data_IF_311275946645
#
_entry.id   IF_311275946645
#
_cell.length_a   1.000
_cell.length_b   1.000
_cell.length_c   1.000
_cell.angle_alpha   90.00
_cell.angle_beta   90.00
_cell.angle_gamma   90.00
#
_symmetry.space_group_name_H-M   'P 1'
#
loop_
_entity.id
_entity.type
_entity.pdbx_description
1 polymer ?
#
# COMPACT_ATOMS: atom_id res chain seq x y z
N UNK A 1 3.80 11.62 -18.67
CA UNK A 1 4.69 10.68 -17.40
C UNK A 1 3.87 10.55 -16.31
N UNK A 2 4.07 9.29 -16.10
CA UNK A 2 3.04 9.22 -14.89
C UNK A 2 3.64 8.37 -13.70
N UNK A 3 3.33 8.63 -12.76
CA UNK A 3 4.42 7.94 -11.46
C UNK A 3 3.03 7.47 -10.37
N UNK A 4 3.65 6.77 -9.92
CA UNK A 4 2.51 5.83 -9.25
C UNK A 4 3.25 5.79 -7.73
N UNK A 5 2.81 6.26 -6.70
CA UNK A 5 3.70 5.83 -5.29
C UNK A 5 2.32 4.87 -4.43
N UNK A 6 3.41 4.15 -4.47
CA UNK A 6 2.50 2.83 -3.55
C UNK A 6 3.25 2.08 -2.28
N UNK A 7 2.77 2.02 -1.15
CA UNK A 7 3.71 2.21 0.13
C UNK A 7 3.47 0.15 -0.03
N UNK A 8 4.54 -0.22 0.63
CA UNK A 8 4.53 -1.54 1.14
C UNK A 8 3.02 -2.28 1.53
N UNK A 9 2.80 -3.44 1.37
CA UNK A 9 1.92 -4.28 2.27
C UNK A 9 1.69 -4.46 3.60
N UNK A 10 0.43 -4.65 4.36
CA UNK A 10 0.80 -5.33 5.68
C UNK A 10 2.05 -6.07 6.24
N UNK A 11 3.07 -5.35 7.29
CA UNK A 11 3.65 -6.07 7.73
C UNK A 11 3.69 -6.52 8.99
N UNK A 12 4.53 -7.10 9.97
CA UNK A 12 4.10 -7.36 11.27
C UNK A 12 4.30 -6.26 12.34
N UNK A 13 5.14 -5.26 12.24
CA UNK A 13 4.93 -3.72 12.66
C UNK A 13 3.38 -3.46 12.73
N UNK A 14 2.94 -3.70 11.32
CA UNK A 14 1.54 -2.73 11.09
C UNK A 14 0.37 -4.05 12.20
N UNK A 15 0.42 -5.13 12.35
CA UNK A 15 -0.46 -5.76 13.12
C UNK A 15 0.04 -5.31 15.08
N UNK A 16 1.60 -5.21 15.15
CA UNK A 16 1.61 -5.02 16.79
C UNK A 16 1.21 -3.41 16.71
N UNK A 17 1.64 -2.68 16.20
CA UNK A 17 0.88 -1.29 16.26
C UNK A 17 -0.33 -1.21 16.19
N UNK A 18 -1.41 -1.76 16.43
CA UNK A 18 -2.86 -2.20 16.05
C UNK A 18 -3.20 -2.81 17.35
N UNK A 19 -2.25 -3.73 17.59
CA UNK A 19 -2.21 -4.34 18.95
C UNK A 19 -2.10 -4.47 20.51
N UNK A 20 -0.98 -3.24 20.17
CA UNK A 20 -0.07 -3.08 21.38
C UNK A 20 -0.25 -1.65 21.98
N UNK A 21 0.06 -1.31 23.21
CA UNK A 21 0.21 0.30 23.61
C UNK A 21 1.37 0.66 23.12
N UNK A 22 1.18 2.12 22.93
CA UNK A 22 2.69 2.63 21.74
C UNK A 22 3.92 2.39 22.83
N UNK A 23 3.84 2.11 23.82
CA UNK A 23 5.43 2.13 24.48
C UNK A 23 5.87 0.70 24.50
N UNK A 24 4.60 -0.38 24.45
CA UNK A 24 4.84 -1.77 23.86
C UNK A 24 5.53 -2.08 22.26
N UNK A 25 4.90 -1.31 21.53
CA UNK A 25 5.43 -1.34 20.16
C UNK A 25 6.61 -0.68 19.88
N UNK A 26 6.54 0.09 20.33
CA UNK A 26 8.40 1.26 20.55
C UNK A 26 9.05 0.25 20.55
N UNK A 27 9.36 -1.04 21.88
CA UNK A 27 10.13 -1.29 22.20
C UNK A 27 9.95 -2.94 21.78
N UNK A 28 9.01 -3.38 20.87
CA UNK A 28 8.59 -4.58 20.54
C UNK A 28 9.36 -4.68 18.39
N UNK A 29 9.06 -3.18 18.23
CA UNK A 29 8.73 -3.56 16.60
C UNK A 29 10.71 -3.71 16.17
N UNK A 30 9.97 -4.13 14.39
CA UNK A 30 11.46 -4.64 14.00
C UNK A 30 11.93 -3.60 13.13
N UNK A 31 13.27 -2.95 13.16
CA UNK A 31 13.62 -2.06 11.74
C UNK A 31 12.97 -2.81 10.49
N UNK A 32 13.38 -4.01 9.81
CA UNK A 32 12.95 -4.63 9.28
C UNK A 32 11.86 -5.48 9.59
N UNK A 33 10.74 -5.14 9.41
CA UNK A 33 9.54 -6.09 9.37
C UNK A 33 9.27 -7.16 8.00
N UNK A 34 9.27 -7.82 8.42
CA UNK A 34 8.35 -9.10 7.29
C UNK A 34 6.82 -8.33 6.97
N UNK A 35 6.79 -9.07 5.91
CA UNK A 35 5.12 -8.83 5.71
C UNK A 35 4.70 -9.87 5.87
N UNK A 36 3.32 -9.41 6.47
CA UNK A 36 2.35 -10.70 6.96
C UNK A 36 1.89 -11.44 5.48
N UNK A 37 1.39 -12.69 5.93
CA UNK A 37 0.86 -13.22 4.73
C UNK A 37 -0.50 -12.35 3.59
N UNK A 38 -1.13 -11.66 4.49
CA UNK A 38 -1.96 -11.03 4.15
C UNK A 38 -1.37 -8.95 3.46
N UNK A 39 -0.21 -9.18 3.76
CA UNK A 39 0.62 -8.26 3.00
C UNK A 39 1.39 -8.83 1.93
N UNK A 40 1.47 -9.66 1.77
CA UNK A 40 1.99 -10.53 0.34
C UNK A 40 1.07 -11.00 -0.27
N UNK A 41 -0.02 -11.15 0.03
CA UNK A 41 -1.46 -11.00 -0.64
C UNK A 41 -1.74 -9.80 -1.31
N UNK A 42 -1.71 -8.62 -0.70
CA UNK A 42 -2.02 -7.09 -0.76
C UNK A 42 -1.06 -7.45 -2.34
N UNK A 43 0.18 -7.38 -2.43
CA UNK A 43 1.50 -7.43 -3.33
C UNK A 43 0.71 -7.60 -4.75
N UNK A 44 0.10 -9.19 -4.35
CA UNK A 44 -0.12 -10.04 -5.10
C UNK A 44 -1.34 -9.10 -5.96
N UNK A 45 -2.21 -9.14 -5.49
CA UNK A 45 -3.67 -8.49 -5.98
C UNK A 45 -3.02 -6.78 -6.30
N UNK A 46 -2.16 -6.02 -6.00
CA UNK A 46 -1.41 -4.99 -6.82
C UNK A 46 -0.83 -5.51 -8.21
N UNK A 47 -0.42 -5.91 -8.21
CA UNK A 47 0.50 -6.79 -9.41
C UNK A 47 -0.85 -7.50 -10.30
N UNK A 48 -1.77 -7.73 -10.01
CA UNK A 48 -2.86 -8.19 -11.04
C UNK A 48 -3.39 -7.16 -11.76
N UNK A 49 -3.76 -6.17 -10.63
CA UNK A 49 -4.42 -5.33 -11.01
C UNK A 49 -3.86 -4.25 -12.19
N UNK A 50 -2.30 -3.87 -12.03
CA UNK A 50 -1.58 -3.03 -12.69
C UNK A 50 -1.08 -4.26 -13.84
N UNK A 51 -1.53 -5.53 -13.74
CA UNK A 51 -1.19 -6.51 -14.85
C UNK A 51 -2.11 -5.93 -16.27
N UNK A 52 -3.37 -5.79 -15.94
CA UNK A 52 -4.96 -5.17 -16.07
C UNK A 52 -4.92 -3.73 -16.65
N UNK A 53 -3.99 -3.24 -16.59
CA UNK A 53 -4.26 -1.42 -16.91
C UNK A 53 -3.30 -1.36 -17.87
N UNK A 54 -3.91 -1.09 -18.87
CA UNK A 54 -3.63 -0.59 -20.20
C UNK A 54 -3.17 0.34 -20.26
N UNK A 55 -1.77 1.30 -20.35
CA UNK A 55 -1.49 2.44 -20.27
C UNK A 55 -2.21 3.34 -20.98
N UNK A 56 -3.26 3.74 -20.40
CA UNK A 56 -4.41 5.21 -21.16
C UNK A 56 -3.67 6.22 -21.94
N UNK A 57 -3.79 6.75 -23.04
CA UNK A 57 -3.65 8.37 -22.82
C UNK A 57 -3.33 8.94 -21.89
N UNK A 58 -2.58 10.37 -21.93
CA UNK A 58 -2.59 11.29 -20.69
C UNK A 58 -3.90 12.26 -20.80
N UNK A 59 -5.07 12.27 -21.65
CA UNK A 59 -5.72 13.40 -22.11
C UNK A 59 -6.92 12.62 -21.79
N UNK A 60 -7.41 12.58 -21.12
CA UNK A 60 -9.45 12.54 -20.79
C UNK A 60 -9.79 12.79 -19.50
N UNK A 61 -9.05 13.82 -18.30
CA UNK A 61 -9.10 13.99 -17.12
C UNK A 61 -9.95 15.57 -17.51
N UNK A 62 -10.73 16.13 -18.32
CA UNK A 62 -11.16 17.45 -18.33
C UNK A 62 -11.58 17.78 -17.33
N UNK A 63 -11.43 18.27 -16.26
CA UNK A 63 -12.53 18.94 -14.72
C UNK A 63 -13.44 19.53 -14.70
N UNK A 64 -14.75 18.56 -15.27
CA UNK A 64 -15.85 19.04 -14.56
C UNK A 64 -15.96 19.84 -13.74
N UNK A 65 -15.67 21.11 -13.49
CA UNK A 65 -16.05 22.39 -12.20
C UNK A 65 -17.31 22.39 -12.78
N UNK A 66 -17.90 21.72 -11.35
CA UNK A 66 -19.23 22.30 -10.47
C UNK A 66 -19.38 23.35 -10.29
N UNK A 67 -19.87 24.39 -11.03
CA UNK A 67 -20.77 25.67 -10.47
C UNK A 67 -21.79 25.48 -9.52
#
# INVERSE_FOLDING_TARGET
MRLLLVRHGQSTNNVLAEELPYEEYIASRSAEPDLTPAGCEQAELLAHFFGGIQSAPAESWQHSHVT
#
